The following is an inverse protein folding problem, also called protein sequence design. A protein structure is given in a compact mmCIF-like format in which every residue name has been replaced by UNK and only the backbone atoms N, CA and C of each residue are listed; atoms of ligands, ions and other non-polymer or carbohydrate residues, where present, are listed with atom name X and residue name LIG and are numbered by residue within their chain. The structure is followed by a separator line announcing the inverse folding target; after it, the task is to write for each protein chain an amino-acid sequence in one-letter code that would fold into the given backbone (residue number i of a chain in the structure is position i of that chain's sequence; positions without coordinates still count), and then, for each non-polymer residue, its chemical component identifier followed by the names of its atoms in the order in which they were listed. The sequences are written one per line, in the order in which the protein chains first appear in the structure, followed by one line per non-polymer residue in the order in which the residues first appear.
data_IF_097905335334
#
_entry.id   IF_097905335334
#
_cell.length_a   1.000
_cell.length_b   1.000
_cell.length_c   1.000
_cell.angle_alpha   90.00
_cell.angle_beta   90.00
_cell.angle_gamma   90.00
#
_symmetry.space_group_name_H-M   'P 1'
#
loop_
_entity.id
_entity.type
_entity.pdbx_description
1 polymer ?
#
# COMPACT_ATOMS: atom_id res chain seq x y z
N UNK A 1 22.91 33.00 9.88
CA UNK A 1 22.90 32.00 10.57
C UNK A 1 22.32 31.30 9.82
N UNK A 2 22.01 29.72 9.35
CA UNK A 2 21.39 29.40 8.77
C UNK A 2 19.73 28.79 9.36
N UNK A 3 18.73 28.83 8.89
CA UNK A 3 17.52 28.47 9.71
C UNK A 3 18.02 26.95 9.45
N UNK A 4 16.95 25.84 10.52
CA UNK A 4 16.84 24.60 10.40
C UNK A 4 14.89 24.78 10.01
N UNK A 5 14.80 23.91 8.97
CA UNK A 5 13.64 23.51 8.50
C UNK A 5 13.51 22.09 9.26
N UNK A 6 12.56 21.49 9.76
CA UNK A 6 12.47 19.75 10.24
C UNK A 6 10.69 19.74 8.93
N UNK A 7 10.87 18.41 8.52
CA UNK A 7 9.73 17.90 7.67
C UNK A 7 9.22 16.92 8.25
N UNK A 8 7.76 16.96 8.33
CA UNK A 8 6.96 15.73 9.42
C UNK A 8 6.59 14.78 7.73
N UNK A 9 6.41 13.70 8.10
CA UNK A 9 5.48 13.40 6.40
C UNK A 9 4.77 11.93 7.36
N UNK A 10 3.21 11.84 7.02
CA UNK A 10 2.33 10.74 7.30
C UNK A 10 1.29 10.57 6.52
N UNK A 11 0.77 9.44 6.23
CA UNK A 11 0.38 9.03 5.64
C UNK A 11 -1.20 8.39 6.46
N UNK A 12 -2.66 9.48 6.25
CA UNK A 12 -3.73 9.19 7.07
C UNK A 12 -4.46 7.88 6.59
N UNK A 13 -4.35 7.03 7.87
CA UNK A 13 -5.04 5.38 7.81
C UNK A 13 -6.18 5.60 6.83
N UNK A 14 -6.53 4.67 5.93
CA UNK A 14 -7.44 4.74 4.55
C UNK A 14 -7.78 5.95 4.20
N UNK A 15 -7.15 6.39 3.83
CA UNK A 15 -6.90 7.86 2.64
C UNK A 15 -5.52 7.32 2.10
N UNK A 16 -6.17 7.68 0.65
CA UNK A 16 -5.14 7.71 -0.65
C UNK A 16 -4.09 9.00 -0.60
N UNK A 17 -4.01 9.66 0.71
CA UNK A 17 -3.14 10.78 0.49
C UNK A 17 -1.84 10.52 1.12
N UNK A 18 -1.06 11.51 1.32
CA UNK A 18 0.28 12.05 2.50
C UNK A 18 0.45 13.06 2.48
N UNK A 19 0.41 13.59 3.81
CA UNK A 19 0.31 15.00 4.59
C UNK A 19 2.32 15.49 4.64
N UNK A 20 1.94 16.07 4.20
CA UNK A 20 3.41 17.00 4.77
C UNK A 20 3.66 18.41 5.52
N UNK A 21 4.57 18.14 7.01
CA UNK A 21 4.56 19.42 7.64
C UNK A 21 5.72 20.22 7.42
N UNK A 22 5.69 21.43 7.45
CA UNK A 22 7.51 22.07 7.62
C UNK A 22 7.19 23.41 8.93
N UNK A 23 8.19 22.71 9.46
CA UNK A 23 8.75 23.41 10.87
C UNK A 23 9.74 24.28 10.76
N UNK A 24 9.66 25.63 10.82
CA UNK A 24 10.99 26.57 11.13
C UNK A 24 11.57 27.10 12.84
N UNK A 25 12.87 27.16 13.03
CA UNK A 25 13.31 27.51 13.98
C UNK A 25 13.27 29.22 14.15
N UNK A 26 12.99 30.03 13.01
CA UNK A 26 12.51 31.47 12.84
C UNK A 26 12.08 31.37 11.21
N UNK A 27 11.90 32.87 11.59
CA UNK A 27 10.78 33.48 9.93
C UNK A 27 11.74 33.25 8.99
N UNK A 28 11.18 32.89 7.73
CA UNK A 28 11.16 32.59 6.69
C UNK A 28 10.85 32.15 5.40
N UNK A 29 10.85 32.63 4.29
CA UNK A 29 9.90 32.40 3.15
C UNK A 29 10.35 30.99 2.93
N UNK A 30 9.11 29.96 2.83
CA UNK A 30 9.12 28.58 2.17
C UNK A 30 8.71 28.69 0.89
N UNK A 31 9.73 27.92 -0.05
CA UNK A 31 8.99 27.89 -1.57
C UNK A 31 8.94 26.21 -1.36
N UNK A 32 7.48 25.59 -1.50
CA UNK A 32 7.44 24.11 -1.88
C UNK A 32 7.19 23.70 -3.46
N UNK A 33 7.86 23.24 -4.40
CA UNK A 33 7.78 22.66 -5.20
C UNK A 33 7.74 21.14 -5.54
N UNK A 34 6.35 20.91 -6.35
CA UNK A 34 5.74 19.21 -5.73
C UNK A 34 6.31 18.87 -7.18
N UNK A 35 7.38 17.83 -7.01
CA UNK A 35 7.37 17.10 -8.90
C UNK A 35 6.68 15.94 -8.13
N UNK A 36 6.38 16.12 -9.52
CA UNK A 36 5.12 15.25 -10.08
C UNK A 36 4.98 13.83 -10.98
N UNK A 37 4.99 12.34 -10.53
CA UNK A 37 5.68 11.17 -11.36
C UNK A 37 4.52 11.09 -12.26
N UNK A 38 3.29 10.40 -11.19
CA UNK A 38 1.84 10.22 -11.67
C UNK A 38 1.85 9.51 -12.66
N UNK A 39 2.69 8.42 -12.88
CA UNK A 39 2.64 7.08 -13.47
C UNK A 39 2.03 5.70 -12.66
N UNK A 40 2.43 4.83 -13.49
CA UNK A 40 2.24 3.52 -13.00
C UNK A 40 3.72 2.64 -12.06
N UNK A 41 3.41 2.44 -11.13
CA UNK A 41 5.03 1.74 -10.42
C UNK A 41 5.87 0.97 -11.20
N UNK A 42 5.50 0.39 -12.30
CA UNK A 42 6.50 -0.62 -12.95
C UNK A 42 6.96 0.31 -14.08
N UNK A 43 6.94 1.64 -14.59
CA UNK A 43 7.17 2.42 -15.42
C UNK A 43 7.73 3.46 -15.31
N UNK A 44 8.77 4.29 -16.04
CA UNK A 44 9.22 5.72 -16.01
C UNK A 44 8.36 6.73 -16.76
N UNK A 45 8.37 8.09 -16.72
CA UNK A 45 8.09 9.22 -17.45
C UNK A 45 9.48 9.74 -18.04
N UNK A 46 9.08 9.83 -19.51
CA UNK A 46 10.12 11.07 -19.46
C UNK A 46 9.09 12.27 -20.26
N UNK A 47 9.82 13.28 -20.61
CA UNK A 47 9.11 14.82 -21.04
C UNK A 47 8.34 14.45 -22.07
N UNK A 48 7.27 14.57 -22.01
CA UNK A 48 6.26 14.73 -23.18
C UNK A 48 5.43 15.76 -23.41
N UNK A 49 4.93 15.99 -24.24
CA UNK A 49 3.11 17.27 -24.99
C UNK A 49 2.04 16.95 -24.15
N UNK A 50 1.88 15.67 -23.37
CA UNK A 50 0.34 15.30 -23.26
C UNK A 50 0.09 15.62 -22.13
N UNK A 51 1.31 15.83 -21.14
CA UNK A 51 0.71 16.73 -19.79
C UNK A 51 0.30 17.78 -19.38
N UNK A 52 -0.54 17.51 -18.76
CA UNK A 52 -1.62 19.06 -18.47
C UNK A 52 -0.25 19.92 -17.57
N UNK A 53 -0.62 20.71 -18.58
CA UNK A 53 0.75 22.20 -17.49
C UNK A 53 0.49 23.13 -16.79
N UNK A 54 -1.41 23.13 -16.60
CA UNK A 54 -2.23 24.10 -16.04
C UNK A 54 -3.53 23.33 -14.84
N UNK A 55 -2.40 23.56 -13.55
CA UNK A 55 -3.72 23.28 -12.53
C UNK A 55 -4.61 23.96 -12.20
N UNK A 56 -5.77 23.86 -11.79
CA UNK A 56 -6.62 24.54 -10.99
C UNK A 56 -6.62 24.89 -9.24
N UNK A 57 -6.58 26.28 -9.71
CA UNK A 57 -6.11 26.85 -8.85
C UNK A 57 -7.11 27.07 -7.46
N UNK A 58 -7.82 26.47 -6.39
CA UNK A 58 -8.85 27.28 -5.78
C UNK A 58 -7.73 28.01 -4.86
N UNK A 59 -8.65 28.22 -3.56
CA UNK A 59 -7.94 29.32 -2.84
C UNK A 59 -6.84 28.85 -1.80
N UNK A 60 -7.34 27.63 -0.71
CA UNK A 60 -6.98 26.38 -0.06
C UNK A 60 -6.75 25.23 -0.58
N UNK A 61 -6.52 25.12 -1.66
CA UNK A 61 -6.06 23.64 -2.83
C UNK A 61 -6.05 23.69 -4.33
N UNK A 62 -5.35 22.83 -4.39
CA UNK A 62 -4.91 22.54 -6.14
C UNK A 62 -5.73 21.49 -6.67
N UNK A 63 -6.29 21.45 -7.50
CA UNK A 63 -6.57 20.08 -8.32
C UNK A 63 -6.03 20.38 -9.61
N UNK A 64 -5.24 19.02 -9.76
CA UNK A 64 -4.50 18.55 -11.32
C UNK A 64 -4.71 17.26 -11.34
N UNK A 65 -4.50 17.15 -12.56
CA UNK A 65 -4.87 16.23 -13.65
C UNK A 65 -3.92 16.24 -14.98
N UNK A 66 -2.52 15.88 -14.34
CA UNK A 66 -1.19 15.55 -15.39
C UNK A 66 -1.86 14.84 -17.09
N UNK A 67 -2.80 13.63 -16.45
CA UNK A 67 -2.88 13.26 -17.48
C UNK A 67 -4.70 12.78 -17.85
N UNK A 68 -5.04 12.91 -18.96
CA UNK A 68 -6.74 12.61 -19.02
C UNK A 68 -6.95 11.38 -19.03
N UNK A 69 -8.08 10.97 -18.00
CA UNK A 69 -8.90 9.82 -17.50
C UNK A 69 -7.84 9.40 -16.21
N UNK A 70 -7.12 10.11 -15.79
CA UNK A 70 -6.29 10.01 -14.37
C UNK A 70 -7.17 10.37 -13.48
N UNK A 71 -7.70 9.68 -11.95
CA UNK A 71 -8.15 10.42 -10.98
C UNK A 71 -7.23 11.90 -10.90
N UNK A 72 -7.81 12.80 -10.06
CA UNK A 72 -7.06 13.76 -9.76
C UNK A 72 -6.59 14.17 -8.72
N UNK A 73 -5.48 14.53 -8.82
CA UNK A 73 -4.36 14.94 -7.42
C UNK A 73 -4.98 16.51 -7.10
N UNK A 74 -4.98 16.52 -5.82
CA UNK A 74 -5.46 17.24 -4.98
C UNK A 74 -4.58 17.99 -3.67
N UNK A 75 -3.85 18.88 -3.65
CA UNK A 75 -2.85 19.43 -2.60
C UNK A 75 -3.67 20.72 -2.00
N UNK A 76 -4.11 19.96 -1.02
CA UNK A 76 -4.81 21.26 0.28
C UNK A 76 -3.48 22.61 0.95
N UNK A 77 -3.63 23.34 1.24
CA UNK A 77 -2.90 24.10 2.17
C UNK A 77 -3.38 25.28 2.72
N UNK A 78 -3.03 25.84 3.48
CA UNK A 78 -3.81 26.86 4.75
C UNK A 78 -3.71 28.12 4.05
N UNK A 79 -3.32 28.31 2.98
CA UNK A 79 -2.90 29.49 2.27
C UNK A 79 -1.52 29.37 1.57
N UNK A 80 -1.22 31.25 1.27
CA UNK A 80 0.23 30.66 0.77
C UNK A 80 0.03 31.08 -0.87
N UNK A 81 1.07 31.71 -1.79
CA UNK A 81 0.90 32.08 -3.11
C UNK A 81 1.17 30.83 -4.51
N UNK A 82 0.23 30.29 -4.65
CA UNK A 82 1.02 29.31 -5.85
C UNK A 82 1.78 30.56 -7.28
N UNK A 83 2.68 29.98 -7.57
CA UNK A 83 3.04 30.23 -8.90
C UNK A 83 3.32 29.40 -9.56
N UNK A 84 2.28 29.65 -10.97
CA UNK A 84 2.48 28.53 -11.98
C UNK A 84 3.48 28.56 -12.98
N UNK A 85 4.76 28.39 -12.47
CA UNK A 85 5.57 28.15 -13.78
C UNK A 85 5.86 27.00 -13.85
N UNK A 86 5.52 26.10 -14.72
CA UNK A 86 5.41 24.66 -14.66
C UNK A 86 7.02 24.01 -15.56
N UNK A 87 7.39 23.83 -15.03
CA UNK A 87 8.55 22.50 -16.01
C UNK A 87 8.93 21.47 -15.65
N UNK A 88 9.83 21.33 -16.52
CA UNK A 88 10.11 19.48 -16.44
C UNK A 88 11.63 19.49 -15.86
N UNK A 89 11.90 18.70 -15.13
CA UNK A 89 13.10 18.49 -14.47
C UNK A 89 13.63 16.84 -14.76
N UNK A 90 14.59 17.11 -15.47
CA UNK A 90 14.81 15.88 -16.16
C UNK A 90 16.32 14.97 -15.31
N UNK A 91 16.06 13.72 -15.90
CA UNK A 91 17.39 12.80 -15.61
C UNK A 91 17.37 12.41 -14.21
N UNK A 92 16.36 12.58 -13.23
CA UNK A 92 15.89 11.87 -12.50
C UNK A 92 16.56 10.25 -11.78
N UNK A 93 17.61 9.88 -11.41
CA UNK A 93 18.38 8.69 -11.45
C UNK A 93 17.54 7.79 -10.27
N UNK A 94 17.05 6.73 -10.15
CA UNK A 94 16.19 5.42 -9.45
C UNK A 94 17.69 4.60 -9.15
N UNK A 95 18.47 4.79 -8.30
CA UNK A 95 19.66 3.56 -7.69
C UNK A 95 19.18 2.58 -7.84
N UNK A 96 17.56 1.69 -7.05
CA UNK A 96 17.43 0.51 -6.80
C UNK A 96 16.93 -0.13 -8.06
N UNK A 97 16.51 0.82 -8.58
CA UNK A 97 15.59 0.39 -10.26
C UNK A 97 16.76 -0.17 -10.77
N UNK A 98 17.76 0.95 -11.35
CA UNK A 98 18.82 0.52 -11.73
C UNK A 98 19.78 -0.64 -11.46
N UNK A 99 19.78 -1.09 -9.95
CA UNK A 99 20.23 -2.11 -9.38
C UNK A 99 19.50 -3.30 -9.78
N UNK A 100 18.10 -3.44 -9.73
CA UNK A 100 16.98 -4.19 -10.09
C UNK A 100 17.06 -4.59 -11.62
N UNK A 101 17.97 -4.05 -12.61
CA UNK A 101 18.00 -4.12 -13.97
C UNK A 101 16.72 -3.53 -14.79
N UNK A 102 16.13 -2.62 -14.26
CA UNK A 102 15.10 -1.85 -14.51
C UNK A 102 15.18 -0.42 -15.27
N UNK A 103 13.94 0.02 -15.78
CA UNK A 103 14.24 1.52 -16.28
C UNK A 103 14.32 2.49 -14.73
N UNK A 104 15.22 3.40 -15.23
CA UNK A 104 15.78 4.32 -13.95
C UNK A 104 15.92 5.54 -14.24
N UNK A 105 15.80 5.90 -15.26
CA UNK A 105 15.62 7.53 -15.45
C UNK A 105 14.49 7.83 -15.43
N UNK A 106 14.02 9.09 -14.92
CA UNK A 106 12.64 9.59 -14.75
C UNK A 106 12.78 11.10 -15.26
N UNK A 107 12.11 11.85 -15.97
CA UNK A 107 12.01 13.30 -16.05
C UNK A 107 10.56 13.36 -14.95
N UNK A 108 10.92 14.45 -13.95
CA UNK A 108 9.51 14.83 -13.61
C UNK A 108 9.18 16.09 -14.01
N UNK A 109 7.32 16.36 -13.77
CA UNK A 109 6.65 17.38 -14.38
C UNK A 109 6.54 18.34 -12.79
N UNK A 110 6.87 19.15 -12.67
CA UNK A 110 5.96 20.60 -11.31
C UNK A 110 5.68 21.14 -12.23
N UNK A 111 4.06 21.67 -11.88
CA UNK A 111 2.79 22.45 -12.15
C UNK A 111 3.46 23.80 -11.81
N UNK A 112 4.18 24.21 -10.72
CA UNK A 112 4.82 25.70 -10.08
C UNK A 112 4.61 25.17 -8.78
N UNK A 113 5.06 26.18 -8.08
CA UNK A 113 5.30 26.33 -6.81
C UNK A 113 4.29 26.92 -5.71
N UNK A 114 4.21 26.67 -4.24
CA UNK A 114 3.31 27.31 -3.28
C UNK A 114 4.34 27.95 -2.74
N UNK A 115 4.32 29.45 -2.04
CA UNK A 115 5.58 30.06 -1.27
C UNK A 115 4.66 30.61 -0.29
N UNK A 116 5.18 30.29 0.84
CA UNK A 116 4.37 30.41 2.70
C UNK A 116 5.48 31.70 3.40
N UNK A 117 5.18 31.95 3.79
CA UNK A 117 5.80 33.01 5.22
C UNK A 117 5.98 32.03 6.27
N UNK A 118 6.55 31.32 6.61
CA UNK A 118 6.28 30.65 8.11
C UNK A 118 7.40 31.44 9.05
N UNK A 119 6.68 31.24 10.09
CA UNK A 119 7.01 31.91 11.61
C UNK A 119 7.28 30.88 12.03
N UNK A 120 8.46 31.43 13.04
CA UNK A 120 9.37 30.29 14.07
C UNK A 120 7.97 30.04 14.98
N UNK A 121 8.57 28.19 14.73
CA UNK A 121 7.73 27.27 15.57
C UNK A 121 6.26 27.37 15.32
N UNK A 122 5.95 27.72 14.24
CA UNK A 122 4.40 27.83 13.66
C UNK A 122 4.71 26.76 12.16
N UNK A 123 3.59 25.43 11.87
CA UNK A 123 4.33 24.85 11.36
C UNK A 123 3.10 25.40 10.05
N UNK A 124 3.44 24.76 8.66
CA UNK A 124 2.38 24.59 7.73
C UNK A 124 2.88 23.50 7.63
N UNK A 125 1.36 22.82 7.23
CA UNK A 125 0.91 21.70 6.99
C UNK A 125 0.65 21.73 5.58
N UNK A 126 0.61 20.52 4.53
CA UNK A 126 0.05 20.17 3.18
C UNK A 126 -0.29 18.88 3.38
N UNK A 127 -1.63 18.62 2.48
CA UNK A 127 -1.67 17.25 2.15
C UNK A 127 -2.00 16.88 0.45
N UNK A 128 -1.22 15.84 -0.03
CA UNK A 128 -1.73 15.69 -1.25
C UNK A 128 -2.69 14.38 -1.41
N UNK A 129 -3.59 14.49 -2.12
CA UNK A 129 -4.54 12.96 -1.52
C UNK A 129 -5.08 13.33 -3.48
N UNK A 130 -5.26 11.71 -3.80
CA UNK A 130 -5.45 11.39 -5.03
C UNK A 130 -6.91 10.16 -5.07
N UNK A 131 -8.12 10.98 -5.91
CA UNK A 131 -9.61 11.29 -6.30
C UNK A 131 -10.19 11.87 -5.08
N UNK A 132 -10.09 11.47 -3.94
CA UNK A 132 -11.32 12.83 -3.24
C UNK A 132 -10.54 13.70 -2.42
N UNK A 133 -10.70 15.00 -2.17
CA UNK A 133 -10.19 16.08 -1.79
C UNK A 133 -9.94 15.85 -0.27
N UNK A 134 -8.97 16.38 -0.09
CA UNK A 134 -9.12 16.59 1.86
C UNK A 134 -8.77 17.69 2.27
N UNK A 135 -9.55 18.39 3.50
CA UNK A 135 -9.74 19.57 3.63
C UNK A 135 -7.99 19.80 4.07
N UNK A 136 -7.83 20.90 4.61
CA UNK A 136 -6.73 21.18 4.83
C UNK A 136 -6.96 21.46 6.48
N UNK A 137 -8.47 21.66 6.71
CA UNK A 137 -8.34 21.88 8.37
C UNK A 137 -8.62 20.81 8.91
N UNK A 138 -8.80 19.17 7.99
CA UNK A 138 -9.04 17.91 8.88
C UNK A 138 -7.52 17.21 9.28
N UNK A 139 -6.22 17.57 8.83
CA UNK A 139 -5.40 17.54 9.26
C UNK A 139 -4.72 16.92 10.53
N UNK A 140 -5.31 18.07 10.97
CA UNK A 140 -4.38 17.52 12.87
C UNK A 140 -5.49 16.87 13.24
N UNK A 141 -7.11 16.61 12.84
CA UNK A 141 -7.93 15.21 13.17
C UNK A 141 -7.51 13.81 12.81
N UNK A 142 -7.06 14.00 11.26
CA UNK A 142 -6.55 12.49 10.67
C UNK A 142 -4.77 12.42 11.30
N UNK A 143 -4.25 13.04 11.69
CA UNK A 143 -2.77 12.79 12.70
C UNK A 143 -2.91 12.32 13.99
N UNK A 144 -3.72 13.01 15.10
CA UNK A 144 -4.49 12.36 16.01
C UNK A 144 -4.76 10.81 15.76
N UNK A 145 -6.01 10.70 14.34
CA UNK A 145 -6.32 9.74 14.20
C UNK A 145 -5.38 8.62 14.41
N UNK A 146 -4.71 8.74 13.66
CA UNK A 146 -3.32 8.04 13.22
C UNK A 146 -2.44 7.32 14.37
N UNK A 147 -2.06 8.49 15.33
CA UNK A 147 -1.51 8.35 16.51
C UNK A 147 -2.02 7.26 17.48
N UNK A 148 -3.51 7.72 17.46
CA UNK A 148 -4.41 7.00 18.61
C UNK A 148 -4.52 5.30 17.88
N UNK A 149 -4.60 5.21 16.63
CA UNK A 149 -5.05 4.05 16.08
C UNK A 149 -3.74 2.96 16.04
N UNK A 150 -2.28 3.54 15.90
CA UNK A 150 -1.18 3.10 15.71
C UNK A 150 -0.58 2.94 17.69
N UNK A 151 -1.27 3.59 18.60
CA UNK A 151 -1.14 3.33 20.03
C UNK A 151 -2.15 1.95 20.58
N UNK A 152 -3.26 2.06 19.53
CA UNK A 152 -4.42 0.72 19.77
C UNK A 152 -3.78 -0.53 19.08
N UNK A 153 -3.00 -0.50 17.97
CA UNK A 153 -2.42 -1.68 17.28
C UNK A 153 -1.06 -1.61 18.47
N UNK A 154 -0.28 -1.04 19.18
CA UNK A 154 0.97 -1.86 19.82
C UNK A 154 0.07 -2.24 21.26
N UNK A 155 -0.73 -1.30 21.83
CA UNK A 155 -1.35 -1.99 22.79
C UNK A 155 -2.18 -3.53 22.59
N UNK A 156 -2.14 -4.26 21.31
CA UNK A 156 -2.93 -5.44 21.40
C UNK A 156 -1.63 -6.28 21.65
N UNK A 157 -0.16 -6.07 21.40
CA UNK A 157 0.86 -6.95 21.43
C UNK A 157 0.87 -7.61 23.16
N UNK A 158 0.89 -8.81 22.93
CA UNK A 158 0.80 -9.75 24.18
C UNK A 158 2.22 -9.28 24.61
N UNK A 159 2.99 -8.96 24.32
CA UNK A 159 4.83 -9.18 24.34
C UNK A 159 5.18 -7.61 24.82
N UNK A 160 5.74 -6.99 25.90
CA UNK A 160 6.13 -6.15 26.26
C UNK A 160 7.53 -5.83 26.17
N UNK A 161 7.91 -5.86 24.38
CA UNK A 161 9.66 -5.88 23.90
C UNK A 161 9.24 -4.72 22.64
N UNK A 162 10.34 -3.94 23.32
CA UNK A 162 10.85 -3.01 21.96
C UNK A 162 10.77 -3.32 20.37
N UNK A 163 11.46 -4.37 20.27
CA UNK A 163 11.58 -5.07 19.33
C UNK A 163 10.44 -5.71 18.47
N UNK A 164 9.50 -6.23 19.47
CA UNK A 164 8.39 -6.75 18.63
C UNK A 164 7.60 -5.29 18.52
N UNK A 165 7.58 -4.24 19.00
CA UNK A 165 6.60 -3.16 18.52
C UNK A 165 6.92 -2.96 17.13
N UNK A 166 8.44 -2.56 17.17
CA UNK A 166 8.94 -1.79 16.20
C UNK A 166 8.64 -2.85 15.00
N UNK A 167 8.63 -4.00 15.14
CA UNK A 167 8.38 -5.22 13.87
C UNK A 167 6.32 -4.83 13.23
N UNK A 168 5.82 -4.80 14.55
CA UNK A 168 4.13 -4.16 14.44
C UNK A 168 4.17 -3.50 13.87
N UNK A 169 4.64 -2.04 14.00
CA UNK A 169 4.52 -0.74 13.82
C UNK A 169 5.17 -0.80 12.14
N UNK A 170 5.90 -1.65 11.78
CA UNK A 170 6.48 -1.72 10.08
C UNK A 170 5.60 -2.60 9.85
N UNK A 171 5.24 -3.90 9.98
CA UNK A 171 4.26 -4.35 9.38
C UNK A 171 2.85 -4.30 9.27
N UNK A 172 2.14 -3.75 10.12
CA UNK A 172 0.78 -2.94 9.76
C UNK A 172 0.92 -1.82 8.36
N UNK A 173 1.91 -1.44 7.90
CA UNK A 173 2.24 -0.62 6.47
C UNK A 173 1.77 -1.80 5.54
N UNK A 174 1.98 -2.90 5.94
CA UNK A 174 1.58 -3.96 4.84
C UNK A 174 0.13 -4.40 4.49
N UNK A 175 -0.56 -4.10 5.52
CA UNK A 175 -1.59 -4.39 5.60
C UNK A 175 -2.72 -3.63 4.87
N UNK A 176 -3.07 -3.92 3.88
CA UNK A 176 -3.76 -2.79 2.65
C UNK A 176 -5.25 -3.09 2.62
N UNK A 177 -5.89 -2.22 2.52
CA UNK A 177 -7.22 -2.42 1.84
C UNK A 177 -7.95 -1.96 0.50
N UNK A 178 -8.36 -3.04 -0.09
CA UNK A 178 -8.97 -3.17 -1.73
C UNK A 178 -9.95 -2.56 -1.67
N UNK A 179 -10.51 -1.83 -2.99
CA UNK A 179 -11.78 -1.00 -3.25
C UNK A 179 -13.24 -2.17 -3.20
N UNK A 180 -12.89 -3.43 -2.93
CA UNK A 180 -14.09 -4.49 -2.22
C UNK A 180 -14.15 -3.87 -1.39
N UNK A 181 -13.18 -3.71 0.06
CA UNK A 181 -13.25 -3.44 0.89
C UNK A 181 -12.84 -5.08 2.07
N UNK A 182 -11.93 -5.46 0.75
CA UNK A 182 -11.08 -7.09 0.66
C UNK A 182 -9.36 -6.25 1.85
N UNK A 183 -9.18 -6.80 3.09
CA UNK A 183 -7.84 -6.50 3.43
C UNK A 183 -7.08 -7.80 2.89
N UNK A 184 -5.83 -7.05 2.59
CA UNK A 184 -4.42 -8.33 1.92
C UNK A 184 -3.37 -7.64 2.54
N UNK A 185 -2.60 -8.68 2.04
CA UNK A 185 -1.17 -8.21 1.99
C UNK A 185 -0.18 -8.11 1.43
N UNK A 186 0.48 -6.55 1.08
CA UNK A 186 1.20 -6.06 0.07
C UNK A 186 2.76 -7.17 0.17
N UNK A 187 3.25 -7.76 -1.14
CA UNK A 187 4.78 -8.66 -1.04
C UNK A 187 5.34 -7.50 -0.49
N UNK A 188 5.86 -6.15 -1.18
CA UNK A 188 6.67 -5.39 -0.71
C UNK A 188 6.42 -4.00 -1.79
N UNK A 189 6.92 -3.25 -0.66
CA UNK A 189 6.82 -1.45 -1.76
C UNK A 189 7.83 -1.47 -2.71
N UNK A 190 8.17 -0.91 -3.61
CA UNK A 190 6.66 -0.14 -4.31
C UNK A 190 6.82 -1.44 -5.50
N UNK A 191 7.21 -2.16 -5.32
CA UNK A 191 7.21 -3.21 -6.81
C UNK A 191 6.02 -4.23 -6.83
N UNK A 192 5.80 -5.08 -5.61
CA UNK A 192 4.78 -5.89 -6.06
C UNK A 192 3.60 -5.66 -5.55
N UNK A 193 2.58 -6.28 -5.38
CA UNK A 193 1.27 -6.12 -5.35
C UNK A 193 1.05 -7.20 -4.53
N UNK A 194 -0.02 -7.35 -3.97
CA UNK A 194 -0.54 -8.74 -3.05
C UNK A 194 -0.60 -10.09 -3.54
N UNK A 195 0.69 -11.06 -3.34
CA UNK A 195 0.88 -12.40 -3.54
C UNK A 195 0.41 -13.61 -2.69
N UNK A 196 -0.32 -14.52 -2.67
CA UNK A 196 -1.55 -15.61 -2.50
C UNK A 196 -0.02 -15.97 -1.35
N UNK A 197 0.84 -16.10 -1.94
CA UNK A 197 2.53 -17.14 -1.27
C UNK A 197 3.12 -15.93 -0.41
N UNK A 198 2.91 -14.87 -0.72
CA UNK A 198 3.80 -14.17 0.68
C UNK A 198 2.74 -13.78 1.23
N UNK A 199 1.26 -13.62 1.31
CA UNK A 199 0.49 -13.45 2.12
C UNK A 199 0.20 -14.80 2.93
N UNK A 200 0.11 -15.70 2.87
CA UNK A 200 -0.09 -16.64 3.57
C UNK A 200 1.02 -17.23 4.76
N UNK A 201 2.09 -16.78 4.17
CA UNK A 201 3.23 -17.28 4.83
C UNK A 201 3.62 -15.80 5.44
N UNK A 202 2.54 -14.61 5.33
CA UNK A 202 2.78 -13.61 6.65
C UNK A 202 2.27 -13.24 7.43
N UNK A 203 0.40 -13.63 7.14
CA UNK A 203 -0.57 -13.54 7.89
C UNK A 203 -0.53 -14.19 8.80
N UNK A 204 0.01 -15.24 9.57
CA UNK A 204 0.27 -16.09 10.89
C UNK A 204 0.89 -14.87 11.73
N UNK A 205 2.26 -13.97 11.45
CA UNK A 205 2.69 -13.09 11.79
C UNK A 205 2.09 -11.55 12.18
N UNK A 206 1.52 -11.27 10.85
CA UNK A 206 1.26 -9.61 10.88
C UNK A 206 -0.50 -9.74 11.13
N UNK A 207 -1.20 -10.77 11.28
CA UNK A 207 -2.77 -10.63 11.44
C UNK A 207 -2.88 -11.44 13.00
N UNK A 208 -2.54 -12.74 12.98
CA UNK A 208 -3.05 -13.36 14.07
C UNK A 208 -2.36 -12.91 15.35
N UNK A 209 -0.73 -12.62 15.41
CA UNK A 209 0.01 -12.20 16.65
C UNK A 209 -0.49 -11.26 17.17
N UNK A 210 -1.10 -10.26 16.41
CA UNK A 210 -1.50 -8.87 16.81
C UNK A 210 -2.91 -8.50 16.69
N UNK A 211 -3.76 -9.93 16.93
CA UNK A 211 -5.00 -10.25 17.27
C UNK A 211 -6.00 -9.45 16.04
N UNK A 212 -5.93 -9.35 15.00
CA UNK A 212 -6.54 -9.07 13.85
C UNK A 212 -7.15 -10.64 13.16
N UNK A 213 -8.03 -10.97 14.56
CA UNK A 213 -8.89 -12.40 13.85
C UNK A 213 -9.41 -11.79 12.25
N UNK A 214 -10.17 -11.38 13.01
CA UNK A 214 -11.41 -10.71 11.46
C UNK A 214 -10.39 -10.43 10.15
N UNK A 215 -9.68 -10.05 10.03
CA UNK A 215 -9.05 -9.72 8.95
C UNK A 215 -8.23 -11.06 8.17
N UNK A 216 -7.61 -11.50 9.43
CA UNK A 216 -7.62 -12.94 8.90
C UNK A 216 -8.21 -13.84 8.15
N UNK A 217 -9.59 -13.95 8.68
CA UNK A 217 -10.52 -14.47 8.23
C UNK A 217 -11.16 -13.80 7.06
N UNK A 218 -11.43 -12.66 6.89
CA UNK A 218 -11.45 -11.80 5.67
C UNK A 218 -10.59 -12.64 4.48
N UNK A 219 -9.21 -12.55 4.79
CA UNK A 219 -8.33 -12.98 3.56
C UNK A 219 -8.14 -14.04 3.50
N UNK A 220 -8.56 -15.47 4.38
CA UNK A 220 -8.92 -15.96 4.07
C UNK A 220 -10.05 -16.51 3.05
N UNK A 221 -10.83 -16.17 3.21
CA UNK A 221 -12.31 -16.75 2.76
C UNK A 221 -12.24 -15.62 1.25
N UNK A 222 -11.64 -14.71 0.89
CA UNK A 222 -11.46 -14.18 0.12
C UNK A 222 -10.26 -15.09 -1.21
N UNK A 223 -9.64 -15.44 -0.89
CA UNK A 223 -8.27 -16.78 -1.39
C UNK A 223 -9.34 -17.56 -1.57
N UNK A 224 -9.99 -18.13 -1.18
CA UNK A 224 -10.81 -19.29 -0.72
C UNK A 224 -11.89 -19.14 -2.26
N UNK A 225 -12.86 -18.02 -2.05
CA UNK A 225 -13.18 -17.79 -3.29
C UNK A 225 -13.11 -17.53 -4.59
N UNK A 226 -11.50 -16.81 -4.37
CA UNK A 226 -10.90 -17.13 -5.64
C UNK A 226 -9.98 -18.52 -6.12
N UNK A 227 -10.28 -19.57 -5.50
CA UNK A 227 -9.66 -20.43 -5.58
C UNK A 227 -10.15 -21.32 -7.19
N UNK A 228 -9.74 -21.60 -8.08
CA UNK A 228 -9.36 -22.99 -9.02
C UNK A 228 -9.04 -24.08 -8.89
N UNK A 229 -9.37 -25.12 -9.45
CA UNK A 229 -8.85 -26.57 -10.20
C UNK A 229 -8.24 -26.95 -8.65
N UNK A 230 -8.22 -26.35 -7.29
CA UNK A 230 -7.22 -27.06 -6.30
C UNK A 230 -5.96 -25.46 -6.22
N UNK A 231 -6.15 -25.24 -6.56
CA UNK A 231 -5.26 -23.51 -6.71
C UNK A 231 -5.07 -22.37 -6.63
N UNK A 232 -4.58 -21.81 -5.24
CA UNK A 232 -4.32 -20.76 -4.81
C UNK A 232 -4.17 -19.85 -5.89
N UNK A 233 -4.67 -18.86 -6.63
CA UNK A 233 -4.08 -17.69 -6.80
C UNK A 233 -2.60 -16.92 -6.78
N UNK A 234 -1.52 -17.37 -7.64
CA UNK A 234 -0.34 -16.41 -7.36
C UNK A 234 -0.31 -15.09 -6.79
N UNK A 235 -1.21 -14.44 -7.33
CA UNK A 235 -1.13 -12.84 -7.69
C UNK A 235 -3.39 -12.58 -7.26
N UNK A 236 -3.16 -11.56 -6.78
CA UNK A 236 -4.48 -11.42 -5.98
C UNK A 236 -4.88 -10.47 -7.45
N UNK A 237 -6.35 -10.87 -8.17
CA UNK A 237 -6.75 -10.11 -9.38
C UNK A 237 -7.28 -8.45 -9.31
N UNK A 238 -6.44 -7.80 -10.23
CA UNK A 238 -7.23 -6.36 -9.94
C UNK A 238 -8.51 -6.62 -10.87
N UNK A 239 -9.55 -5.26 -10.33
CA UNK A 239 -10.87 -5.91 -10.75
C UNK A 239 -10.92 -6.01 -12.59
N UNK A 240 -11.31 -6.55 -13.08
CA UNK A 240 -11.46 -7.55 -14.45
C UNK A 240 -10.15 -8.25 -14.87
N UNK A 241 -8.99 -8.58 -13.82
CA UNK A 241 -8.40 -9.22 -14.69
C UNK A 241 -8.17 -10.76 -14.06
N UNK A 242 -7.83 -11.77 -14.89
CA UNK A 242 -7.47 -12.94 -14.68
C UNK A 242 -6.44 -13.03 -13.60
N UNK A 243 -7.00 -14.06 -12.60
CA UNK A 243 -6.14 -14.76 -11.45
C UNK A 243 -5.00 -15.45 -11.82
N UNK A 244 -3.58 -15.16 -11.84
CA UNK A 244 -2.75 -15.93 -12.32
C UNK A 244 -2.50 -17.22 -11.68
N UNK A 245 -2.67 -18.73 -11.54
CA UNK A 245 -2.17 -19.67 -10.79
C UNK A 245 -0.51 -19.92 -11.07
N UNK A 246 0.36 -19.61 -11.91
CA UNK A 246 1.59 -20.41 -12.16
C UNK A 246 2.18 -20.81 -10.74
N UNK A 247 1.72 -20.71 -9.60
CA UNK A 247 2.62 -21.20 -8.72
C UNK A 247 2.49 -22.94 -7.95
N UNK A 248 3.25 -23.85 -7.52
CA UNK A 248 2.33 -24.74 -6.83
C UNK A 248 2.62 -24.73 -5.32
N UNK A 249 2.89 -24.28 -4.77
CA UNK A 249 2.89 -23.48 -3.59
C UNK A 249 2.01 -22.54 -2.63
N UNK A 250 1.28 -22.00 -3.05
CA UNK A 250 0.42 -21.33 -2.78
C UNK A 250 -0.88 -21.63 -1.56
N UNK A 251 -1.37 -22.99 -2.26
CA UNK A 251 -2.28 -23.38 -1.89
C UNK A 251 -1.83 -24.15 -0.78
N UNK A 252 -0.78 -24.78 -0.54
CA UNK A 252 0.16 -25.71 0.58
C UNK A 252 -0.18 -24.60 1.99
N UNK A 253 0.62 -23.33 1.48
CA UNK A 253 0.88 -22.14 2.56
C UNK A 253 -0.71 -21.69 3.14
N UNK A 254 -1.84 -21.38 2.20
CA UNK A 254 -2.98 -21.67 2.50
C UNK A 254 -3.79 -22.72 3.38
N UNK A 255 -3.30 -23.86 3.35
CA UNK A 255 -4.25 -24.93 4.08
C UNK A 255 -3.17 -24.52 5.66
N UNK A 256 -1.78 -24.24 5.33
CA UNK A 256 -1.22 -24.26 6.53
C UNK A 256 -1.99 -22.60 7.13
N UNK A 257 -2.03 -21.65 6.65
CA UNK A 257 -2.27 -20.95 7.56
C UNK A 257 -3.85 -20.58 7.90
N UNK A 258 -4.30 -21.23 7.45
CA UNK A 258 -6.19 -22.07 7.81
C UNK A 258 -5.37 -22.58 9.03
N UNK A 259 -4.63 -23.94 9.64
CA UNK A 259 -4.51 -24.17 10.79
C UNK A 259 -3.85 -23.50 11.51
N UNK A 260 -3.06 -22.42 11.23
CA UNK A 260 -2.68 -21.11 12.04
C UNK A 260 -3.75 -20.61 12.97
N UNK A 261 -5.03 -20.50 11.84
CA UNK A 261 -5.64 -19.22 12.28
C UNK A 261 -6.70 -20.14 13.07
N UNK A 262 -6.98 -21.57 12.79
CA UNK A 262 -7.72 -22.26 13.97
C UNK A 262 -6.77 -22.60 14.96
N UNK A 263 -5.65 -22.59 15.11
CA UNK A 263 -4.68 -22.72 16.22
C UNK A 263 -4.63 -21.53 17.16
N UNK A 264 -4.96 -19.95 16.46
CA UNK A 264 -5.23 -18.90 17.16
C UNK A 264 -6.79 -18.50 17.68
N UNK A 265 -7.75 -19.12 16.88
CA UNK A 265 -9.05 -18.69 17.23
C UNK A 265 -9.85 -20.01 17.79
N UNK A 266 -9.63 -21.21 17.47
CA UNK A 266 -10.56 -22.73 17.67
C UNK A 266 -11.57 -22.55 16.63
N UNK A 267 -12.25 -21.45 15.91
CA UNK A 267 -12.97 -21.20 15.41
C UNK A 267 -13.06 -22.65 14.45
N UNK A 268 -14.04 -23.95 14.91
CA UNK A 268 -13.75 -24.85 13.89
C UNK A 268 -15.10 -24.70 12.87
N UNK A 269 -16.23 -24.27 13.82
CA UNK A 269 -17.35 -23.99 12.58
C UNK A 269 -16.90 -23.39 11.47
N UNK A 270 -16.38 -22.03 11.72
CA UNK A 270 -16.26 -21.37 10.29
C UNK A 270 -15.40 -22.03 9.31
N UNK A 271 -14.01 -22.57 9.93
CA UNK A 271 -13.47 -23.42 9.09
C UNK A 271 -14.28 -24.29 8.20
N UNK A 272 -14.84 -24.99 9.14
CA UNK A 272 -15.55 -26.49 8.53
C UNK A 272 -16.62 -25.67 7.52
N UNK A 273 -17.66 -24.83 7.75
CA UNK A 273 -18.35 -24.13 7.07
C UNK A 273 -17.76 -23.43 5.72
N UNK A 274 -16.71 -22.73 5.95
CA UNK A 274 -16.20 -21.33 4.88
C UNK A 274 -15.16 -22.10 4.26
N UNK A 275 -14.00 -22.74 5.04
CA UNK A 275 -12.83 -22.87 4.49
C UNK A 275 -12.59 -24.51 4.31
N UNK A 276 -12.90 -25.08 4.45
CA UNK A 276 -13.05 -26.62 4.34
C UNK A 276 -13.45 -27.48 3.06
N UNK A 277 -14.17 -26.48 2.22
CA UNK A 277 -14.42 -26.96 1.29
C UNK A 277 -13.35 -26.86 0.41
N UNK A 278 -12.61 -25.88 0.13
CA UNK A 278 -11.38 -25.43 -0.68
C UNK A 278 -10.26 -26.17 -0.32
N UNK A 279 -10.14 -26.28 1.39
CA UNK A 279 -9.22 -27.40 1.42
C UNK A 279 -9.12 -28.68 0.77
N UNK A 280 -10.12 -29.38 0.91
CA UNK A 280 -10.42 -30.72 0.34
C UNK A 280 -10.20 -30.38 -1.10
N UNK A 281 -10.92 -29.71 -1.90
CA UNK A 281 -10.53 -29.32 -3.38
C UNK A 281 -8.73 -29.06 -3.82
N UNK A 282 -8.33 -28.44 -2.71
CA UNK A 282 -6.93 -28.72 -3.08
C UNK A 282 -6.38 -29.61 -2.52
N UNK A 283 -6.95 -30.57 -1.75
CA UNK A 283 -5.83 -31.52 -1.68
C UNK A 283 -6.45 -32.78 -2.58
N UNK A 284 -7.67 -32.80 -3.02
CA UNK A 284 -8.26 -33.61 -3.82
C UNK A 284 -7.28 -33.57 -5.53
N UNK A 285 -7.46 -32.25 -6.12
CA UNK A 285 -6.43 -32.17 -6.97
C UNK A 285 -5.17 -32.00 -6.77
N UNK A 286 -4.35 -31.45 -5.81
CA UNK A 286 -3.07 -32.67 -5.39
C UNK A 286 -2.42 -33.40 -5.95
N UNK A 287 -3.96 -34.57 -5.35
CA UNK A 287 -3.93 -35.79 -5.29
C UNK A 287 -3.91 -36.46 -7.04
N UNK A 288 -5.15 -35.96 -7.21
CA UNK A 288 -5.47 -36.55 -9.24
C UNK A 288 -4.54 -35.89 -9.81
N UNK A 289 -4.14 -34.60 -9.22
CA UNK A 289 -3.86 -33.64 -10.56
C UNK A 289 -4.28 -32.35 -10.98
N UNK A 290 -3.77 -31.44 -11.36
CA UNK A 290 -3.86 -29.97 -11.76
C UNK A 290 -3.37 -29.78 -12.70
N UNK A 291 -3.36 -27.82 -12.86
CA UNK A 291 -2.29 -27.54 -13.89
C UNK A 291 -0.83 -27.30 -13.42
N UNK A 292 -0.24 -27.58 -14.48
CA UNK A 292 1.19 -27.74 -15.00
C UNK A 292 1.80 -28.90 -14.11
N UNK A 293 0.92 -30.06 -14.75
CA UNK A 293 1.42 -31.68 -14.02
C UNK A 293 1.40 -31.67 -12.70
N UNK A 294 1.17 -30.57 -11.67
CA UNK A 294 0.83 -30.39 -10.26
C UNK A 294 0.25 -32.22 -9.80
N UNK A 295 1.04 -32.96 -9.32
CA UNK A 295 0.32 -33.81 -8.70
C UNK A 295 1.16 -35.02 -7.86
N UNK A 296 0.15 -35.77 -6.71
CA UNK A 296 1.03 -36.82 -6.02
C UNK A 296 1.56 -37.98 -7.16
N UNK A 297 2.62 -38.20 -6.54
CA UNK A 297 3.70 -39.67 -7.12
C UNK A 297 3.17 -40.66 -6.42
N UNK A 298 3.30 -41.87 -6.87
CA UNK A 298 3.37 -43.09 -6.35
C UNK A 298 3.76 -43.17 -4.64
N UNK A 299 4.77 -42.68 -4.51
CA UNK A 299 5.44 -42.30 -3.03
C UNK A 299 4.29 -41.47 -2.02
N UNK A 300 3.33 -40.40 -2.91
CA UNK A 300 2.40 -39.33 -2.30
C UNK A 300 3.12 -38.49 -2.20
N UNK A 301 4.37 -37.92 -2.30
CA UNK A 301 5.08 -36.68 -2.48
C UNK A 301 4.77 -35.94 -3.88
N UNK A 302 4.68 -34.57 -3.58
CA UNK A 302 3.74 -34.12 -5.05
C UNK A 302 5.15 -33.35 -6.13
N UNK A 303 4.94 -34.05 -7.32
CA UNK A 303 5.72 -33.50 -7.86
C UNK A 303 5.10 -32.38 -9.10
N UNK A 304 5.58 -31.21 -9.69
CA UNK A 304 5.66 -30.66 -10.00
C UNK A 304 6.78 -29.89 -11.09
N UNK A 305 6.34 -29.38 -12.27
CA UNK A 305 7.57 -29.12 -13.34
C UNK A 305 6.87 -29.04 -14.27
#
# INVERSE_FOLDING_TARGET
MSAQIRKSVFMPYGHNATAVTYESDRDVALEVRPLIAYRDYHHTARQNGAINSSPEIGQNALRYVPYEGQPPLHISHPGGQFIGDGFWYYDFDYAVERYRGLDAVEDLFSPGSLTFELQADKPVALIASVGDPISIDEIDALRASELDRRKGLLASLVVDDPFAASLADAADTFVIRRVDDLSTIIAGYPWFSDWGRDTFIALPRISLVTGRFDQAAGMLKAFARASDQGMIPNRFPDHGETADYNNVDASLWYVHAVNRYLDYTGDFDGIRDELWPTIKSILTHYHDGTRYGIRADSDGLITAG
#
